data_IF_654432310171
#
_entry.id   IF_654432310171
#
_cell.length_a   1.000
_cell.length_b   1.000
_cell.length_c   1.000
_cell.angle_alpha   90.00
_cell.angle_beta   90.00
_cell.angle_gamma   90.00
#
_symmetry.space_group_name_H-M   'P 1'
#
loop_
_entity.id
_entity.type
_entity.pdbx_description
1 polymer ?
#
# COMPACT_ATOMS: atom_id res chain seq x y z
N UNK A 1 0.90 -21.09 0.41
CA UNK A 1 0.43 -20.91 1.79
C UNK A 1 -1.25 -20.35 1.82
N UNK A 2 -1.90 -21.00 3.24
CA UNK A 2 -3.10 -21.06 3.18
C UNK A 2 -3.39 -19.42 4.03
N UNK A 3 -3.77 -19.04 2.74
CA UNK A 3 -4.35 -17.38 2.97
C UNK A 3 -4.85 -17.40 4.32
N UNK A 4 -4.71 -16.70 5.74
CA UNK A 4 -5.22 -16.07 6.61
C UNK A 4 -6.37 -15.60 6.26
N UNK A 5 -7.43 -15.70 7.04
CA UNK A 5 -8.97 -14.60 6.60
C UNK A 5 -8.17 -12.97 7.22
N UNK A 6 -8.53 -11.92 6.68
CA UNK A 6 -8.17 -10.80 6.34
C UNK A 6 -8.69 -10.01 8.30
N UNK A 7 -7.89 -9.53 8.64
CA UNK A 7 -8.35 -9.01 10.16
C UNK A 7 -8.41 -7.34 10.28
N UNK A 8 -9.33 -6.84 11.04
CA UNK A 8 -9.32 -5.41 10.85
C UNK A 8 -7.85 -4.46 11.19
N UNK A 9 -6.91 -5.85 12.37
CA UNK A 9 -5.64 -5.50 12.36
C UNK A 9 -4.71 -5.20 11.02
N UNK A 10 -5.23 -5.77 10.48
CA UNK A 10 -3.99 -6.31 9.05
C UNK A 10 -3.87 -4.85 7.98
N UNK A 11 -5.54 -4.72 8.19
CA UNK A 11 -6.27 -3.70 7.26
C UNK A 11 -5.93 -1.83 8.25
N UNK A 12 -5.55 -2.07 9.52
CA UNK A 12 -5.08 -1.06 10.29
C UNK A 12 -3.54 -0.42 10.14
N UNK A 13 -3.08 -2.13 9.87
CA UNK A 13 -1.22 -1.55 9.59
C UNK A 13 -1.00 -1.47 8.18
N UNK A 14 -1.80 -1.83 7.48
CA UNK A 14 -1.37 -1.52 6.09
C UNK A 14 -1.86 -0.08 5.52
N UNK A 15 -3.37 0.49 6.38
CA UNK A 15 -3.32 1.74 6.54
C UNK A 15 -2.16 3.17 6.54
N UNK A 16 -2.01 2.35 8.49
CA UNK A 16 -0.72 3.14 8.77
C UNK A 16 0.46 3.32 7.92
N UNK A 17 1.01 2.53 7.60
CA UNK A 17 1.85 2.44 6.61
C UNK A 17 1.89 3.13 5.49
N UNK A 18 0.63 2.79 4.44
CA UNK A 18 0.40 3.82 3.28
C UNK A 18 0.14 5.07 3.81
N UNK A 19 -0.19 5.98 5.03
CA UNK A 19 -0.35 7.13 5.49
C UNK A 19 0.82 7.84 5.44
N UNK A 20 2.03 6.89 6.06
CA UNK A 20 3.18 7.42 6.67
C UNK A 20 4.13 7.54 5.33
N UNK A 21 4.04 6.66 4.41
CA UNK A 21 4.69 6.87 2.60
C UNK A 21 3.91 7.70 2.28
N UNK A 22 2.65 8.20 1.99
CA UNK A 22 2.36 9.65 1.57
C UNK A 22 2.77 11.46 2.08
N UNK A 23 3.25 10.77 3.63
CA UNK A 23 3.42 11.90 4.02
C UNK A 23 5.03 11.86 3.94
N UNK A 24 5.65 11.25 4.01
CA UNK A 24 7.03 10.98 3.63
C UNK A 24 7.21 11.29 1.85
N UNK A 25 6.61 10.97 1.23
CA UNK A 25 6.12 10.84 -0.79
C UNK A 25 6.90 12.76 -0.56
N UNK A 26 5.28 13.22 -0.02
CA UNK A 26 4.91 14.99 0.25
C UNK A 26 6.47 15.54 0.59
N UNK A 27 7.14 14.83 1.48
CA UNK A 27 8.27 15.53 2.19
C UNK A 27 9.13 15.54 1.53
N UNK A 28 9.26 14.74 -0.18
CA UNK A 28 10.18 14.40 -0.85
C UNK A 28 11.32 13.33 -0.13
N UNK A 29 11.07 12.21 0.54
CA UNK A 29 11.33 11.49 1.76
C UNK A 29 11.83 9.78 0.25
N UNK A 30 11.74 10.35 -0.65
CA UNK A 30 11.33 9.01 -1.46
C UNK A 30 11.90 7.87 -1.25
N UNK A 31 12.93 7.80 -0.29
CA UNK A 31 13.22 6.09 -0.34
C UNK A 31 12.52 5.70 1.10
N UNK A 32 12.30 6.59 1.92
CA UNK A 32 11.52 5.98 3.38
C UNK A 32 10.04 6.23 2.70
N UNK A 33 9.58 6.75 2.07
CA UNK A 33 8.35 6.51 1.27
C UNK A 33 8.33 5.22 0.76
N UNK A 34 9.30 4.80 -0.15
CA UNK A 34 9.28 3.90 -0.84
C UNK A 34 8.98 2.12 -0.10
N UNK A 35 9.78 2.42 1.16
CA UNK A 35 9.71 1.13 2.41
C UNK A 35 8.61 1.27 3.41
N UNK A 36 8.06 2.31 3.50
CA UNK A 36 6.63 2.34 3.49
C UNK A 36 5.73 1.74 2.93
N UNK A 37 5.58 2.24 1.75
CA UNK A 37 4.61 1.60 0.68
C UNK A 37 4.88 -0.30 0.34
N UNK A 38 6.11 -0.23 0.44
CA UNK A 38 6.62 -1.88 0.39
C UNK A 38 6.50 -2.52 1.64
N UNK A 39 6.13 -1.94 2.93
CA UNK A 39 5.65 -2.53 4.67
C UNK A 39 4.36 -2.50 3.72
N UNK A 40 3.38 -1.73 3.62
CA UNK A 40 1.87 -2.25 3.32
C UNK A 40 1.84 -3.23 2.45
N UNK A 41 2.32 -2.60 1.05
CA UNK A 41 2.32 -4.06 -0.20
C UNK A 41 2.17 -5.18 0.33
N UNK A 42 2.89 -5.53 1.24
CA UNK A 42 3.99 -6.81 1.74
C UNK A 42 2.84 -7.90 2.63
N UNK A 43 1.76 -7.17 3.02
CA UNK A 43 0.81 -7.57 4.28
C UNK A 43 0.23 -8.72 3.84
N UNK A 44 0.02 -8.90 2.40
CA UNK A 44 -1.09 -9.98 1.78
C UNK A 44 -0.27 -9.90 0.13
N UNK A 45 0.61 -9.42 -0.15
CA UNK A 45 1.19 -9.78 -1.23
C UNK A 45 1.93 -11.59 -1.14
N UNK A 46 1.49 -11.89 -2.58
CA UNK A 46 2.40 -13.12 -3.24
C UNK A 46 3.66 -12.11 -2.53
N UNK A 47 4.53 -12.79 -2.40
CA UNK A 47 6.07 -12.82 -2.12
C UNK A 47 6.79 -12.24 -3.93
N UNK A 48 5.71 -13.67 -4.58
CA UNK A 48 6.54 -13.83 -6.16
C UNK A 48 6.59 -12.12 -6.81
N UNK A 49 4.94 -12.30 -6.74
CA UNK A 49 4.85 -10.58 -6.97
C UNK A 49 5.60 -9.41 -6.78
N UNK A 50 5.76 -9.16 -5.81
CA UNK A 50 6.48 -8.21 -5.35
C UNK A 50 7.82 -8.40 -5.97
N UNK A 51 8.54 -9.15 -5.72
CA UNK A 51 9.92 -9.06 -6.23
C UNK A 51 9.90 -9.53 -7.83
N UNK A 52 9.22 -9.48 -8.35
CA UNK A 52 8.97 -9.31 -10.20
C UNK A 52 8.45 -7.75 -10.15
N UNK A 53 7.52 -6.94 -9.69
CA UNK A 53 7.87 -5.43 -9.30
C UNK A 53 8.84 -4.50 -9.38
N UNK A 54 9.44 -5.36 -8.01
CA UNK A 54 10.49 -4.46 -7.93
C UNK A 54 11.90 -4.81 -8.64
N UNK A 55 12.24 -5.82 -9.27
CA UNK A 55 12.72 -6.03 -10.44
C UNK A 55 12.74 -5.17 -11.84
N UNK A 56 11.39 -5.13 -12.04
CA UNK A 56 10.55 -4.25 -13.42
C UNK A 56 11.17 -2.93 -13.13
N UNK A 57 10.78 -2.52 -11.73
CA UNK A 57 11.44 -0.73 -11.12
C UNK A 57 12.81 -0.92 -11.34
N UNK A 58 13.53 -2.05 -10.87
CA UNK A 58 15.02 -1.74 -10.91
C UNK A 58 15.62 -1.92 -12.17
N UNK A 59 15.10 -1.98 -13.41
CA UNK A 59 15.37 -2.31 -14.72
C UNK A 59 15.10 -1.57 -15.50
N UNK A 60 14.02 -0.45 -15.53
CA UNK A 60 13.57 0.52 -16.05
C UNK A 60 14.22 2.00 -15.96
N UNK A 61 15.01 2.23 -15.06
CA UNK A 61 16.07 3.02 -14.88
C UNK A 61 15.04 4.27 -14.36
N UNK A 62 14.20 4.48 -13.59
CA UNK A 62 12.98 5.55 -13.36
C UNK A 62 13.78 6.06 -11.44
N UNK A 63 13.31 7.30 -11.49
CA UNK A 63 13.52 8.13 -10.58
C UNK A 63 12.77 8.10 -9.07
N UNK A 64 13.84 7.95 -8.24
CA UNK A 64 12.94 7.77 -6.86
C UNK A 64 12.00 8.08 -6.60
N UNK A 65 11.51 9.54 -6.87
CA UNK A 65 10.17 9.72 -7.03
C UNK A 65 9.05 9.24 -7.85
N UNK A 66 9.73 8.41 -8.89
CA UNK A 66 8.44 7.20 -10.03
C UNK A 66 8.41 6.39 -9.48
N UNK A 67 9.55 5.44 -8.59
CA UNK A 67 9.68 4.33 -7.54
C UNK A 67 8.48 4.61 -6.35
N UNK A 68 8.41 5.93 -6.30
CA UNK A 68 7.81 6.14 -4.84
C UNK A 68 6.30 5.63 -5.14
N UNK A 69 6.04 6.32 -6.19
CA UNK A 69 4.78 6.63 -6.73
C UNK A 69 4.28 5.33 -7.17
N UNK A 70 4.99 4.52 -7.56
CA UNK A 70 4.50 2.98 -8.86
C UNK A 70 4.39 1.70 -7.17
N UNK A 71 5.18 1.89 -6.01
CA UNK A 71 4.92 1.33 -4.84
C UNK A 71 3.71 1.75 -4.28
N UNK A 72 3.65 3.17 -4.25
CA UNK A 72 1.97 4.10 -3.59
C UNK A 72 1.04 3.33 -4.29
N UNK A 73 0.92 3.41 -5.65
CA UNK A 73 -0.23 2.62 -6.55
C UNK A 73 -0.33 1.01 -6.06
N UNK A 74 1.01 0.33 -6.21
CA UNK A 74 0.71 -0.93 -5.54
C UNK A 74 0.13 -1.13 -4.17
N UNK A 75 0.69 -0.27 -2.77
CA UNK A 75 0.04 -0.41 -1.83
C UNK A 75 -1.25 0.17 -2.10
N UNK A 76 -1.72 1.02 -2.40
CA UNK A 76 -3.17 1.18 -2.78
C UNK A 76 -3.94 0.33 -3.42
N UNK A 77 -3.92 -0.56 -4.29
CA UNK A 77 -4.28 -2.00 -4.58
C UNK A 77 -4.72 -2.42 -3.63
N UNK A 78 -3.34 -2.81 -2.91
CA UNK A 78 -3.54 -3.92 -1.87
C UNK A 78 -4.34 -3.63 -0.60
N UNK A 79 -4.46 -1.89 -0.22
CA UNK A 79 -4.97 -1.79 0.94
C UNK A 79 -6.59 -1.88 0.40
N UNK A 80 -6.72 -1.47 -0.85
CA UNK A 80 -8.41 -1.91 -1.48
C UNK A 80 -9.05 -3.37 -1.43
N UNK A 81 -8.52 -4.17 -1.90
CA UNK A 81 -8.04 -5.33 -1.30
C UNK A 81 -8.86 -5.82 -0.28
N UNK A 82 -7.30 -5.51 0.80
CA UNK A 82 -7.72 -5.66 2.14
C UNK A 82 -9.22 -5.32 2.96
N UNK A 83 -9.40 -3.99 2.31
CA UNK A 83 -10.91 -3.51 3.22
C UNK A 83 -12.09 -4.33 2.69
N UNK A 84 -11.74 -4.77 1.24
CA UNK A 84 -13.07 -5.69 0.49
C UNK A 84 -12.86 -6.86 0.72
N UNK A 85 -12.05 -7.68 1.43
CA UNK A 85 -12.37 -8.56 2.14
C UNK A 85 -13.03 -8.59 3.57
N UNK A 86 -12.91 -7.34 4.46
CA UNK A 86 -13.46 -6.75 5.42
C UNK A 86 -15.37 -7.21 5.29
N UNK A 87 -15.98 -7.33 6.04
CA UNK A 87 -17.52 -7.54 6.65
C UNK A 87 -18.15 -6.32 6.76
N UNK A 88 -18.99 -5.57 6.66
CA UNK A 88 -19.15 -4.34 6.62
C UNK A 88 -19.34 -3.51 8.52
N UNK A 89 -19.66 -4.73 9.19
CA UNK A 89 -19.22 -4.40 10.29
C UNK A 89 -18.03 -3.96 10.42
N UNK A 90 -17.17 -4.98 10.13
CA UNK A 90 -15.91 -4.60 10.56
C UNK A 90 -15.39 -3.40 9.47
N UNK A 91 -16.02 -3.11 8.43
CA UNK A 91 -15.67 -1.61 7.84
C UNK A 91 -15.68 -0.73 8.50
N UNK A 92 -16.84 -0.44 9.24
CA UNK A 92 -17.06 0.55 10.10
C UNK A 92 -16.00 0.89 11.20
N UNK A 93 -15.39 -0.20 12.02
CA UNK A 93 -14.17 -0.53 12.84
C UNK A 93 -13.22 0.50 11.81
N UNK A 94 -12.62 0.21 10.76
CA UNK A 94 -11.76 0.58 10.05
C UNK A 94 -11.86 2.15 9.88
N UNK A 95 -12.15 3.36 10.06
CA UNK A 95 -11.98 4.50 9.30
C UNK A 95 -11.27 4.52 8.02
N UNK A 96 -11.50 4.13 6.99
CA UNK A 96 -11.02 4.35 5.57
C UNK A 96 -10.89 5.71 5.29
N UNK A 97 -9.91 6.28 5.66
CA UNK A 97 -9.73 7.85 5.85
C UNK A 97 -10.53 8.53 4.22
N UNK A 98 -11.36 9.07 4.19
CA UNK A 98 -11.69 10.40 3.18
C UNK A 98 -10.64 10.23 2.49
N UNK A 99 -9.08 10.52 2.70
CA UNK A 99 -7.82 11.65 2.52
C UNK A 99 -7.99 10.35 1.89
N UNK A 100 -7.52 8.97 1.91
CA UNK A 100 -7.37 7.71 1.30
C UNK A 100 -7.95 7.46 0.13
N UNK A 101 -9.49 7.57 0.29
CA UNK A 101 -10.78 7.50 -0.87
C UNK A 101 -10.53 8.51 -1.70
N UNK A 102 -10.06 9.89 -1.71
CA UNK A 102 -9.87 11.10 -2.62
C UNK A 102 -8.38 11.10 -2.94
N UNK A 103 -7.45 10.46 -2.50
CA UNK A 103 -5.96 10.03 -3.00
C UNK A 103 -6.42 9.15 -4.44
N UNK A 104 -7.10 8.13 -4.00
CA UNK A 104 -7.31 6.79 -4.82
C UNK A 104 -7.82 7.41 -6.18
N UNK A 105 -8.99 8.20 -5.84
CA UNK A 105 -9.95 8.86 -6.78
C UNK A 105 -8.83 9.89 -7.99
N UNK A 106 -7.84 10.17 -7.11
CA UNK A 106 -7.24 11.55 -8.29
C UNK A 106 -6.00 10.76 -9.11
N UNK A 107 -6.41 9.65 -9.37
CA UNK A 107 -5.20 8.23 -10.16
C UNK A 107 -6.13 8.00 -11.21
#
# INVERSE_FOLDING_TARGET
MERHAVTIEDVREVQDNFKAGVTQHEGKEFQEAIESFKTAASVLADEEHLKEFQKKLKSGKFKLQQESIAYMGCAAVHLNNLINELDDDQKEQVPVDKQLTEAFRGW
#
